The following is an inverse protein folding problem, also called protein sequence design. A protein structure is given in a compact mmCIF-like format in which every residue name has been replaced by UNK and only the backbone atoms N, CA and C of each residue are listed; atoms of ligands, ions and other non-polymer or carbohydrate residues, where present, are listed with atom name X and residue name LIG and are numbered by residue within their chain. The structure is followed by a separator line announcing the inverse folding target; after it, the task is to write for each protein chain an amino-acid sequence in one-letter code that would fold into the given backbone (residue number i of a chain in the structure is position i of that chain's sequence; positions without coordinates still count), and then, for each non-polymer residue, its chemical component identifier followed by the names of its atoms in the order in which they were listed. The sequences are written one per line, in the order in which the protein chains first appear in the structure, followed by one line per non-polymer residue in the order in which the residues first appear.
data_IF_592073705077
#
_entry.id   IF_592073705077
#
_cell.length_a   1.000
_cell.length_b   1.000
_cell.length_c   1.000
_cell.angle_alpha   90.00
_cell.angle_beta   90.00
_cell.angle_gamma   90.00
#
_symmetry.space_group_name_H-M   'P 1'
#
loop_
_entity.id
_entity.type
_entity.pdbx_description
1 polymer ?
#
# COMPACT_ATOMS: atom_id res chain seq x y z
N UNK A 1 10.60 -48.00 52.22
CA UNK A 1 9.03 -48.07 51.77
C UNK A 1 8.65 -46.45 51.38
N UNK A 2 8.74 -46.41 49.78
CA UNK A 2 8.64 -44.71 49.77
C UNK A 2 7.41 -45.25 48.79
N UNK A 3 6.24 -44.39 49.19
CA UNK A 3 4.83 -44.27 48.39
C UNK A 3 5.12 -43.51 47.06
N UNK A 4 4.85 -43.39 45.68
CA UNK A 4 4.46 -42.63 44.71
C UNK A 4 3.37 -42.69 43.99
N UNK A 5 2.74 -41.68 44.14
CA UNK A 5 1.49 -42.09 43.17
C UNK A 5 1.45 -41.27 42.21
N UNK A 6 1.10 -42.25 41.35
CA UNK A 6 1.29 -41.92 39.53
C UNK A 6 0.24 -41.13 39.09
N UNK A 7 0.46 -39.66 39.16
CA UNK A 7 -0.72 -38.81 38.54
C UNK A 7 -0.70 -38.69 37.16
N UNK A 8 -1.76 -39.12 36.22
CA UNK A 8 -1.86 -38.60 34.64
C UNK A 8 -1.65 -37.05 34.19
N UNK A 9 -0.87 -37.40 32.90
CA UNK A 9 -0.73 -36.07 32.26
C UNK A 9 -1.80 -36.35 30.92
N UNK A 10 -2.79 -35.92 30.91
CA UNK A 10 -3.86 -35.48 29.63
C UNK A 10 -3.43 -34.80 28.69
N UNK A 11 -3.46 -34.69 27.56
CA UNK A 11 -2.82 -33.48 26.56
C UNK A 11 -3.57 -32.59 26.09
N UNK A 12 -3.33 -31.34 25.86
CA UNK A 12 -4.85 -30.08 25.82
C UNK A 12 -5.32 -30.31 24.57
N UNK A 13 -6.35 -30.43 24.22
CA UNK A 13 -7.34 -30.34 22.78
C UNK A 13 -7.37 -29.46 22.04
N UNK A 14 -7.22 -28.98 21.17
CA UNK A 14 -7.15 -27.76 20.26
C UNK A 14 -8.22 -26.72 20.56
N UNK A 15 -8.81 -25.95 21.47
CA UNK A 15 -9.87 -25.26 21.14
C UNK A 15 -9.95 -24.62 19.99
N UNK A 16 -11.14 -24.87 19.12
CA UNK A 16 -11.98 -24.13 18.29
C UNK A 16 -12.31 -22.74 18.37
N UNK A 17 -10.72 -21.48 17.82
CA UNK A 17 -11.25 -20.65 18.08
C UNK A 17 -11.87 -19.93 16.37
N UNK A 18 -13.04 -19.68 16.65
CA UNK A 18 -13.97 -18.59 15.51
C UNK A 18 -12.80 -18.10 14.65
N UNK A 19 -12.18 -18.54 13.47
CA UNK A 19 -11.98 -17.11 12.42
C UNK A 19 -12.82 -16.22 11.74
N UNK A 20 -13.47 -15.60 12.27
CA UNK A 20 -14.37 -14.38 11.64
C UNK A 20 -13.77 -13.96 9.96
N UNK A 21 -14.20 -13.95 9.52
CA UNK A 21 -13.87 -13.82 7.80
C UNK A 21 -14.67 -12.72 7.71
N UNK A 22 -13.20 -11.89 7.66
CA UNK A 22 -13.94 -9.69 7.47
C UNK A 22 -13.78 -9.96 5.69
N UNK A 23 -15.00 -9.78 5.64
CA UNK A 23 -15.33 -9.99 4.03
C UNK A 23 -15.47 -8.39 3.58
N UNK A 24 -13.93 -8.12 2.67
CA UNK A 24 -13.90 -6.77 2.41
C UNK A 24 -15.10 -6.53 1.14
N UNK A 25 -16.11 -5.80 1.76
CA UNK A 25 -17.01 -5.29 0.42
C UNK A 25 -16.74 -4.06 -0.12
N UNK A 26 -16.83 -4.69 -1.79
CA UNK A 26 -16.30 -3.34 -2.07
C UNK A 26 -18.32 -2.83 -2.91
N UNK A 27 -18.31 -2.19 -2.54
CA UNK A 27 -19.68 -0.76 -3.50
C UNK A 27 -19.49 0.46 -3.32
N UNK A 28 -19.35 1.03 -4.43
CA UNK A 28 -18.81 2.65 -4.64
C UNK A 28 -19.87 3.42 -4.19
N UNK A 29 -19.08 4.53 -3.67
CA UNK A 29 -19.04 5.93 -3.75
C UNK A 29 -19.67 6.63 -2.36
N UNK A 30 -18.42 6.80 -1.62
CA UNK A 30 -19.07 8.45 -1.57
C UNK A 30 -17.57 8.94 -0.77
N UNK A 31 -17.29 10.32 -0.60
CA UNK A 31 -16.09 10.78 -0.16
C UNK A 31 -15.56 11.08 0.96
N UNK A 32 -15.33 10.23 1.81
CA UNK A 32 -14.94 10.25 3.39
C UNK A 32 -14.14 8.79 3.48
N UNK A 33 -12.95 8.40 3.41
CA UNK A 33 -11.76 8.12 4.17
C UNK A 33 -11.05 8.11 3.78
N UNK A 34 -10.03 9.56 3.94
CA UNK A 34 -8.60 9.06 3.96
C UNK A 34 -8.36 8.51 5.41
N UNK A 35 -8.09 7.70 5.53
CA UNK A 35 -7.84 6.56 6.00
C UNK A 35 -6.43 6.82 6.38
N UNK A 36 -5.68 7.41 7.49
CA UNK A 36 -4.99 8.19 7.69
C UNK A 36 -3.63 7.66 7.56
N UNK A 37 -3.89 6.03 6.82
CA UNK A 37 -2.63 5.26 6.54
C UNK A 37 -1.50 5.73 6.02
N UNK A 38 -0.05 5.94 6.69
CA UNK A 38 0.95 6.61 5.95
C UNK A 38 1.05 5.85 4.95
N UNK A 39 1.20 6.53 3.37
CA UNK A 39 1.56 5.70 2.23
C UNK A 39 2.74 4.72 2.44
N UNK A 40 3.97 5.11 3.52
CA UNK A 40 4.57 4.08 3.88
C UNK A 40 5.33 4.80 4.84
N UNK A 41 6.21 3.42 6.04
CA UNK A 41 6.21 3.87 7.25
C UNK A 41 7.75 4.55 6.85
N UNK A 42 8.76 3.87 6.07
CA UNK A 42 9.87 4.45 5.62
C UNK A 42 10.21 5.74 4.39
N UNK A 43 10.19 7.03 5.14
CA UNK A 43 10.46 8.52 4.08
C UNK A 43 12.03 7.77 3.68
N UNK A 44 11.89 8.03 2.11
CA UNK A 44 13.07 7.87 1.40
C UNK A 44 14.03 8.48 1.75
N UNK A 45 15.22 8.38 2.42
CA UNK A 45 16.56 9.28 2.27
C UNK A 45 17.53 9.14 1.68
N UNK A 46 17.62 8.12 0.56
CA UNK A 46 18.89 8.05 -0.27
C UNK A 46 19.55 6.48 -0.01
N UNK A 47 18.94 6.63 1.56
CA UNK A 47 20.12 5.22 2.02
C UNK A 47 19.20 3.57 2.15
N UNK A 48 17.76 3.89 2.21
CA UNK A 48 16.91 2.68 2.45
C UNK A 48 15.62 2.67 1.16
N UNK A 49 16.27 2.55 0.14
CA UNK A 49 15.78 2.83 -1.36
C UNK A 49 14.91 1.43 -1.28
N UNK A 50 15.54 0.10 -0.42
CA UNK A 50 14.62 -1.22 -0.96
C UNK A 50 13.25 -1.19 0.31
N UNK A 51 13.53 -0.82 1.56
CA UNK A 51 13.02 -0.72 2.24
C UNK A 51 11.43 0.52 2.03
N UNK A 52 11.81 1.44 1.47
CA UNK A 52 11.24 2.45 0.83
C UNK A 52 10.26 1.85 -0.04
N UNK A 53 11.26 1.37 -1.49
CA UNK A 53 10.43 1.40 -2.75
C UNK A 53 9.20 -0.14 -2.37
N UNK A 54 9.55 -1.56 -1.52
CA UNK A 54 9.02 -2.20 -1.20
C UNK A 54 7.64 -2.06 -0.22
N UNK A 55 7.40 -1.35 0.43
CA UNK A 55 6.54 -0.13 1.71
C UNK A 55 5.76 0.55 0.31
N UNK A 56 6.27 1.21 -0.18
CA UNK A 56 5.65 1.35 -1.55
C UNK A 56 5.18 0.86 -2.53
N UNK A 57 5.31 0.05 -2.95
CA UNK A 57 4.81 -0.54 -4.00
C UNK A 57 3.82 -1.69 -3.01
N UNK A 58 3.39 -2.19 -2.31
CA UNK A 58 2.33 -2.54 -1.55
C UNK A 58 1.35 -1.43 -0.92
N UNK A 59 1.63 -0.45 -0.79
CA UNK A 59 0.84 0.85 -0.88
C UNK A 59 -0.23 0.73 -2.29
N UNK A 60 0.92 1.43 -3.13
CA UNK A 60 0.33 1.22 -4.86
C UNK A 60 -0.61 0.21 -5.18
N UNK A 61 0.07 -0.96 -5.09
CA UNK A 61 -0.51 -2.07 -5.26
C UNK A 61 -1.84 -2.50 -5.01
N UNK A 62 -2.10 -2.11 -3.22
CA UNK A 62 -3.02 -1.57 -2.75
C UNK A 62 -4.37 -1.24 -2.90
N UNK A 63 -4.35 -0.34 -4.38
CA UNK A 63 -4.96 0.95 -5.03
C UNK A 63 -5.05 0.32 -6.41
N UNK A 64 -4.57 -1.11 -6.91
CA UNK A 64 -4.40 -1.05 -8.38
C UNK A 64 -3.89 0.21 -9.06
N UNK A 65 -2.95 0.61 -8.59
CA UNK A 65 -2.37 1.98 -9.14
C UNK A 65 -0.76 1.51 -9.60
N UNK A 66 -0.54 0.36 -9.61
CA UNK A 66 0.99 -0.26 -10.08
C UNK A 66 1.92 0.45 -11.58
N UNK A 67 0.57 0.13 -12.56
CA UNK A 67 0.86 0.38 -13.60
C UNK A 67 0.98 1.93 -14.10
N UNK A 68 0.44 2.98 -13.47
CA UNK A 68 1.24 4.08 -13.82
C UNK A 68 2.71 4.39 -12.92
N UNK A 69 3.33 3.51 -12.04
CA UNK A 69 4.47 3.55 -12.20
C UNK A 69 5.31 2.93 -13.21
N UNK A 70 4.77 2.06 -14.21
CA UNK A 70 5.71 1.23 -14.87
C UNK A 70 5.42 2.41 -16.02
N UNK A 71 4.11 3.00 -16.73
CA UNK A 71 4.16 3.23 -17.74
C UNK A 71 3.46 2.39 -18.90
N UNK A 72 3.19 1.35 -18.03
CA UNK A 72 1.93 0.40 -18.64
C UNK A 72 0.53 1.21 -19.22
N UNK A 73 0.08 2.03 -18.28
CA UNK A 73 -1.26 2.94 -18.54
C UNK A 73 -0.09 4.90 -19.65
N UNK A 74 -0.40 4.38 -20.83
CA UNK A 74 -0.15 5.24 -21.43
C UNK A 74 -0.77 6.81 -21.30
N UNK A 75 -0.05 7.77 -21.07
CA UNK A 75 -0.78 8.83 -21.60
C UNK A 75 -1.94 9.32 -22.55
N UNK A 76 -3.43 9.37 -22.58
CA UNK A 76 -4.13 9.43 -23.62
C UNK A 76 -3.98 11.16 -24.08
N UNK A 77 -4.90 11.14 -24.75
CA UNK A 77 -5.04 11.89 -25.85
C UNK A 77 -5.28 13.00 -24.86
N UNK A 78 -5.90 14.47 -24.79
CA UNK A 78 -6.52 15.31 -23.54
C UNK A 78 -7.71 15.37 -24.20
N UNK A 79 -7.98 15.07 -25.58
CA UNK A 79 -9.75 14.99 -25.89
C UNK A 79 -10.31 13.67 -25.72
N UNK A 80 -9.66 12.58 -25.24
CA UNK A 80 -10.01 11.44 -24.69
C UNK A 80 -11.23 11.02 -23.90
N UNK A 81 -12.16 10.83 -23.79
CA UNK A 81 -12.67 10.51 -22.47
C UNK A 81 -12.11 10.09 -21.19
N UNK A 82 -10.86 9.06 -21.78
CA UNK A 82 -9.99 8.48 -20.45
C UNK A 82 -9.38 9.41 -19.50
N UNK A 83 -9.05 10.95 -20.74
CA UNK A 83 -7.67 11.79 -19.59
C UNK A 83 -8.01 12.44 -18.21
N UNK A 84 -9.19 12.40 -18.13
CA UNK A 84 -9.63 13.03 -17.08
C UNK A 84 -9.30 12.03 -15.63
N UNK A 85 -9.66 10.39 -16.01
CA UNK A 85 -9.43 9.75 -15.39
C UNK A 85 -7.86 9.55 -14.45
N UNK A 86 -7.56 9.55 -16.31
CA UNK A 86 -5.92 9.39 -15.76
C UNK A 86 -5.16 10.31 -15.48
N UNK A 87 -5.34 11.20 -16.00
CA UNK A 87 -4.66 12.67 -15.35
C UNK A 87 -5.00 12.75 -13.46
N UNK A 88 -6.36 12.29 -12.95
CA UNK A 88 -6.37 12.38 -11.89
C UNK A 88 -5.46 11.13 -10.96
N UNK A 89 -6.06 9.81 -11.61
CA UNK A 89 -4.86 8.82 -10.69
C UNK A 89 -3.75 9.20 -10.61
N UNK A 90 -3.16 9.36 -12.29
CA UNK A 90 -1.42 9.61 -12.25
C UNK A 90 -0.80 10.79 -11.73
N UNK A 91 -1.59 11.90 -11.64
CA UNK A 91 -1.50 12.54 -10.15
C UNK A 91 -1.60 12.40 -8.77
N UNK A 92 -2.54 11.08 -8.57
CA UNK A 92 -2.41 10.63 -7.36
C UNK A 92 -1.49 9.62 -7.10
N UNK A 93 -0.99 8.93 -7.45
CA UNK A 93 0.54 8.21 -7.78
C UNK A 93 1.45 9.39 -7.93
N UNK A 94 1.77 10.27 -7.92
CA UNK A 94 2.81 11.95 -8.09
C UNK A 94 2.61 11.89 -6.53
N UNK A 95 1.62 12.29 -6.04
CA UNK A 95 1.49 12.57 -4.91
C UNK A 95 2.09 11.97 -3.72
N UNK A 96 1.53 10.44 -3.42
CA UNK A 96 2.30 9.80 -3.23
C UNK A 96 3.71 9.49 -3.39
N UNK A 97 4.22 9.58 -4.32
CA UNK A 97 5.65 9.57 -4.47
C UNK A 97 6.41 10.29 -3.84
N UNK A 98 5.94 12.08 -4.35
CA UNK A 98 6.67 12.90 -3.45
C UNK A 98 6.62 12.84 -2.24
N UNK A 99 4.90 12.75 -1.72
CA UNK A 99 4.95 12.37 -0.36
C UNK A 99 5.76 11.40 1.08
N UNK A 100 6.09 10.34 0.02
CA UNK A 100 7.01 9.42 0.39
C UNK A 100 8.04 9.64 0.80
N UNK A 101 8.91 10.67 0.01
CA UNK A 101 10.51 10.93 0.22
C UNK A 101 10.36 12.22 0.87
N UNK A 102 11.95 12.32 1.46
CA UNK A 102 12.24 13.17 2.55
C UNK A 102 12.06 14.43 1.52
N UNK A 103 12.25 15.54 2.37
CA UNK A 103 11.35 16.76 0.81
C UNK A 103 12.54 17.18 0.32
N UNK A 104 14.08 17.34 0.46
CA UNK A 104 14.96 17.67 -0.06
C UNK A 104 15.07 16.96 -1.35
N UNK A 105 14.65 15.57 -1.15
CA UNK A 105 14.17 14.64 -2.12
C UNK A 105 12.91 14.70 -3.66
N UNK A 106 12.38 14.75 -2.91
CA UNK A 106 10.92 14.87 -3.23
C UNK A 106 10.54 16.49 -4.15
N UNK A 107 11.34 17.12 -3.73
CA UNK A 107 10.96 18.62 -5.08
C UNK A 107 12.11 18.46 -5.64
N UNK A 108 13.03 17.31 -6.39
CA UNK A 108 13.15 17.43 -7.40
C UNK A 108 12.61 16.85 -8.44
N UNK A 109 11.70 16.04 -7.68
CA UNK A 109 10.60 15.78 -8.49
C UNK A 109 9.25 15.83 -9.28
N UNK A 110 9.26 17.25 -8.55
CA UNK A 110 8.10 18.38 -8.63
C UNK A 110 7.66 18.62 -10.14
N UNK A 111 8.66 18.59 -10.74
CA UNK A 111 8.40 18.79 -11.85
C UNK A 111 8.24 17.77 -13.62
N UNK A 112 8.06 16.83 -12.93
CA UNK A 112 7.55 15.13 -13.83
C UNK A 112 6.05 15.53 -14.02
N UNK A 113 5.94 15.20 -15.60
CA UNK A 113 4.18 15.09 -15.64
C UNK A 113 3.52 13.85 -15.21
N UNK A 114 4.31 12.68 -15.02
CA UNK A 114 3.98 11.92 -14.79
C UNK A 114 4.74 10.99 -13.63
N UNK A 115 3.55 9.83 -12.98
CA UNK A 115 4.61 9.12 -12.46
C UNK A 115 5.80 7.67 -13.09
N UNK A 116 5.49 7.52 -13.85
CA UNK A 116 6.62 6.99 -14.36
C UNK A 116 8.20 7.62 -14.79
N UNK A 117 8.13 8.93 -14.97
CA UNK A 117 9.14 9.64 -15.02
C UNK A 117 9.91 9.72 -13.48
N UNK A 118 9.36 9.50 -12.08
CA UNK A 118 9.99 9.65 -11.20
C UNK A 118 10.40 8.53 -10.71
#
# INVERSE_FOLDING_TARGET
MTNTNKSSIETPKPSSSNVETVMFNNNGGDFTNYSSTPITIYKLNGQNYIQWSQSFMFHVCSKEKEDYLTGNITKPDEKDAGYRIWKRDNSQVMSWLVNSMEPHIGENFLLYETAAEI
#
